data_IF_625368894887
#
_entry.id   IF_625368894887
#
_cell.length_a   1.000
_cell.length_b   1.000
_cell.length_c   1.000
_cell.angle_alpha   90.00
_cell.angle_beta   90.00
_cell.angle_gamma   90.00
#
_symmetry.space_group_name_H-M   'P 1'
#
loop_
_entity.id
_entity.type
_entity.pdbx_description
1 polymer ?
#
# COMPACT_ATOMS: atom_id res chain seq x y z
N UNK A 1 -2.84 28.26 2.44
CA UNK A 1 -3.64 26.91 2.06
C UNK A 1 -3.72 26.57 3.34
N UNK A 2 -4.88 25.50 3.56
CA UNK A 2 -5.41 24.82 4.52
C UNK A 2 -4.83 23.58 4.35
N UNK A 3 -3.99 23.11 5.60
CA UNK A 3 -3.04 21.82 5.57
C UNK A 3 -4.16 20.50 5.35
N UNK A 4 -4.10 19.80 4.62
CA UNK A 4 -4.66 18.42 4.61
C UNK A 4 -4.63 17.79 6.17
N UNK A 5 -5.61 17.39 6.53
CA UNK A 5 -5.91 16.38 8.13
C UNK A 5 -6.67 15.23 7.86
N UNK A 6 -6.36 14.31 6.95
CA UNK A 6 -7.58 12.81 7.35
C UNK A 6 -7.15 12.23 8.86
N UNK A 7 -6.54 12.75 9.61
CA UNK A 7 -7.05 11.92 11.26
C UNK A 7 -8.31 12.56 11.43
N UNK A 8 -8.89 11.22 11.85
CA UNK A 8 -10.04 11.03 12.65
C UNK A 8 -10.01 11.72 14.28
N UNK A 9 -11.09 11.64 14.63
CA UNK A 9 -10.58 12.03 16.32
C UNK A 9 -9.82 11.22 17.62
N UNK A 10 -10.08 9.36 17.14
CA UNK A 10 -9.03 8.77 17.65
C UNK A 10 -7.94 8.57 16.83
N UNK A 11 -7.37 9.71 16.14
CA UNK A 11 -6.17 9.31 15.77
C UNK A 11 -5.60 8.34 14.76
N UNK A 12 -6.46 7.64 13.94
CA UNK A 12 -6.47 7.06 12.81
C UNK A 12 -6.71 7.84 11.49
N UNK A 13 -5.91 7.48 10.37
CA UNK A 13 -6.25 7.99 9.15
C UNK A 13 -6.85 6.81 8.04
N UNK A 14 -8.39 6.98 8.40
CA UNK A 14 -9.30 6.01 7.27
C UNK A 14 -9.79 6.79 5.97
N UNK A 15 -9.64 8.07 5.98
CA UNK A 15 -9.83 8.43 4.86
C UNK A 15 -8.59 9.30 4.23
N UNK A 16 -8.77 10.04 2.99
CA UNK A 16 -7.85 10.57 2.01
C UNK A 16 -6.91 9.34 1.25
N UNK A 17 -6.09 10.34 0.45
CA UNK A 17 -5.10 9.09 -0.77
C UNK A 17 -4.20 8.56 0.28
N UNK A 18 -4.04 7.41 -0.30
CA UNK A 18 -2.84 6.71 -0.10
C UNK A 18 -1.64 6.89 -1.45
N UNK A 19 -0.25 6.32 -1.43
CA UNK A 19 0.45 6.56 -1.74
C UNK A 19 1.92 5.40 -1.56
N UNK A 20 2.28 4.87 -2.95
CA UNK A 20 3.78 4.65 -2.88
C UNK A 20 4.77 5.24 -3.27
N UNK A 21 6.13 5.34 -3.10
CA UNK A 21 6.82 6.13 -2.94
C UNK A 21 8.02 6.01 -2.84
N UNK A 22 9.15 5.89 -4.13
CA UNK A 22 10.20 5.59 -4.15
C UNK A 22 11.22 6.71 -3.92
N UNK A 23 11.90 6.36 -3.08
CA UNK A 23 12.79 7.65 -2.71
C UNK A 23 14.39 7.20 -3.18
N UNK A 24 15.21 8.37 -3.39
CA UNK A 24 16.82 8.26 -3.43
C UNK A 24 17.68 8.15 -2.58
N UNK A 25 18.20 6.52 -2.45
CA UNK A 25 18.89 5.82 -1.12
C UNK A 25 20.25 6.59 -0.71
N UNK A 26 20.69 7.99 -1.01
CA UNK A 26 21.75 8.71 -0.94
C UNK A 26 20.99 10.51 0.10
N UNK A 27 20.13 10.86 -0.79
CA UNK A 27 19.44 12.24 -0.69
C UNK A 27 18.28 12.21 0.00
N UNK A 28 17.43 11.03 0.05
CA UNK A 28 16.06 11.01 0.43
C UNK A 28 15.33 11.59 -0.25
N UNK A 29 15.65 12.13 -1.36
CA UNK A 29 14.56 12.85 -2.79
C UNK A 29 13.78 12.14 -2.90
N UNK A 30 12.34 12.44 -3.04
CA UNK A 30 11.39 11.78 -4.38
C UNK A 30 11.53 11.85 -5.28
N UNK A 31 11.61 10.13 -6.07
CA UNK A 31 12.00 9.85 -7.06
C UNK A 31 10.61 9.71 -7.83
N UNK A 32 9.64 9.26 -7.64
CA UNK A 32 8.33 8.54 -7.93
C UNK A 32 7.45 8.45 -6.75
N UNK A 33 5.82 8.57 -7.29
CA UNK A 33 4.95 8.48 -6.39
C UNK A 33 3.78 7.99 -6.93
N UNK A 34 3.37 7.04 -6.61
CA UNK A 34 2.11 6.55 -7.02
C UNK A 34 0.47 6.41 -6.19
N UNK A 35 -0.19 6.19 -6.63
CA UNK A 35 -1.59 5.87 -5.75
C UNK A 35 -1.39 4.44 -5.10
N UNK A 36 -1.30 4.11 -3.36
CA UNK A 36 -1.35 2.83 -3.06
C UNK A 36 -2.29 1.94 -3.81
N UNK A 37 -1.90 0.73 -4.38
CA UNK A 37 -2.85 -0.04 -3.95
C UNK A 37 -2.68 -1.31 -3.10
N UNK A 38 -3.47 -2.49 -2.62
CA UNK A 38 -4.73 -2.15 -2.99
C UNK A 38 -4.93 -1.22 -1.80
N UNK A 39 -6.36 -0.51 -2.67
CA UNK A 39 -6.56 0.66 -2.18
C UNK A 39 -7.51 0.01 -0.25
N UNK A 40 -7.90 1.08 0.03
CA UNK A 40 -8.59 0.52 1.82
C UNK A 40 -9.87 0.41 1.50
N UNK A 41 -10.26 0.48 0.64
CA UNK A 41 -11.80 0.29 0.82
C UNK A 41 -12.64 -0.63 -0.09
N UNK A 42 -13.64 -1.32 0.14
CA UNK A 42 -14.32 -0.51 1.62
C UNK A 42 -14.08 -0.79 3.42
N UNK A 43 -13.67 0.08 3.89
CA UNK A 43 -12.90 -0.22 5.35
C UNK A 43 -12.83 -1.56 5.67
N UNK A 44 -14.24 -1.44 6.60
CA UNK A 44 -14.81 -2.98 6.68
C UNK A 44 -15.14 -4.22 5.83
N UNK A 45 -14.20 -4.04 4.80
CA UNK A 45 -14.34 -5.40 3.81
C UNK A 45 -12.93 -6.49 4.07
N UNK A 46 -12.33 -6.14 5.45
CA UNK A 46 -10.70 -6.27 4.98
C UNK A 46 -10.98 -7.85 6.28
N UNK A 47 -11.54 -8.17 6.63
CA UNK A 47 -12.24 -9.18 7.59
C UNK A 47 -12.87 -10.45 6.39
N UNK A 48 -13.78 -11.12 7.96
CA UNK A 48 -14.26 -12.59 6.90
C UNK A 48 -15.14 -12.79 8.01
N UNK A 49 -16.60 -12.99 7.47
CA UNK A 49 -17.76 -12.84 8.43
C UNK A 49 -18.03 -11.80 9.54
N UNK A 50 -17.99 -12.36 10.56
CA UNK A 50 -18.72 -11.35 11.76
C UNK A 50 -17.79 -10.95 11.94
N UNK A 51 -16.06 -10.72 11.69
CA UNK A 51 -15.00 -10.42 11.92
C UNK A 51 -14.29 -9.04 10.85
N UNK A 52 -14.92 -8.84 10.42
CA UNK A 52 -14.77 -7.70 9.92
C UNK A 52 -14.92 -6.54 10.91
N UNK A 53 -14.09 -5.34 10.44
CA UNK A 53 -14.17 -3.90 11.44
C UNK A 53 -13.87 -2.65 10.35
N UNK A 54 -15.00 -1.87 10.95
CA UNK A 54 -14.62 -0.46 9.73
C UNK A 54 -13.88 0.47 10.65
N UNK A 55 -13.07 -0.10 11.58
CA UNK A 55 -12.15 0.85 12.62
C UNK A 55 -10.71 0.55 11.86
N UNK A 56 -10.55 0.19 11.19
CA UNK A 56 -9.13 -0.13 10.34
C UNK A 56 -8.09 -0.79 10.82
N UNK A 57 -7.99 -1.81 11.69
CA UNK A 57 -7.49 -2.57 12.18
C UNK A 57 -7.15 -3.38 11.27
N UNK A 58 -8.37 -4.01 10.76
CA UNK A 58 -7.64 -5.11 9.72
C UNK A 58 -7.23 -4.29 7.87
N UNK A 59 -8.05 -3.16 7.77
CA UNK A 59 -7.51 -2.87 6.47
C UNK A 59 -6.08 -2.58 6.70
N UNK A 60 -5.54 -1.81 8.08
CA UNK A 60 -3.97 -0.86 7.78
C UNK A 60 -3.16 -1.98 8.66
N UNK A 61 -3.20 -3.33 8.11
CA UNK A 61 -2.13 -4.39 8.24
C UNK A 61 -1.45 -4.70 7.00
N UNK A 62 -0.05 -3.84 6.71
CA UNK A 62 0.70 -3.85 5.78
C UNK A 62 1.87 -4.64 6.06
N UNK A 63 2.81 -5.44 5.04
CA UNK A 63 3.90 -5.99 5.02
C UNK A 63 4.32 -5.60 3.28
N UNK A 64 6.02 -5.92 3.60
CA UNK A 64 6.61 -5.41 2.11
C UNK A 64 7.43 -6.41 2.35
N UNK A 65 7.63 -6.99 1.02
CA UNK A 65 8.84 -7.86 0.48
C UNK A 65 9.95 -7.50 -0.72
N UNK A 66 11.03 -7.98 -1.00
CA UNK A 66 11.51 -7.79 -2.66
C UNK A 66 11.68 -9.32 -2.18
N UNK A 67 11.32 -9.36 -3.60
CA UNK A 67 11.40 -11.04 -4.42
C UNK A 67 11.79 -10.75 -5.55
N UNK A 68 12.79 -11.62 -6.55
CA UNK A 68 12.96 -11.77 -7.43
C UNK A 68 12.37 -12.54 -8.31
N UNK A 69 10.72 -12.36 -8.86
CA UNK A 69 9.89 -12.60 -9.39
C UNK A 69 10.06 -13.32 -11.02
N UNK A 70 10.96 -12.55 -12.00
CA UNK A 70 11.36 -13.48 -12.75
C UNK A 70 13.02 -14.11 -12.63
N UNK A 71 13.21 -14.24 -11.77
CA UNK A 71 14.86 -14.60 -11.31
C UNK A 71 15.76 -14.16 -11.34
N UNK A 72 15.81 -13.06 -12.11
CA UNK A 72 16.66 -12.21 -12.39
C UNK A 72 16.77 -10.15 -11.45
N UNK A 73 15.79 -9.73 -11.76
CA UNK A 73 15.39 -8.53 -10.94
C UNK A 73 14.35 -8.50 -10.20
N UNK A 74 14.79 -7.70 -8.96
CA UNK A 74 14.52 -7.54 -7.72
C UNK A 74 12.76 -6.73 -8.04
N UNK A 75 11.87 -7.40 -7.64
CA UNK A 75 10.81 -6.44 -7.80
C UNK A 75 10.32 -6.02 -6.01
N UNK A 76 9.38 -5.39 -5.77
CA UNK A 76 8.27 -4.85 -4.48
C UNK A 76 7.29 -5.27 -4.31
N UNK A 77 7.11 -5.99 -3.39
CA UNK A 77 6.24 -6.78 -2.94
C UNK A 77 5.18 -5.85 -2.01
N UNK A 78 4.04 -5.50 -1.74
CA UNK A 78 3.19 -4.32 -1.10
C UNK A 78 2.05 -5.59 -0.77
N UNK A 79 2.21 -5.53 0.49
CA UNK A 79 1.10 -6.76 0.96
C UNK A 79 -0.02 -5.34 1.39
N UNK A 80 -1.47 -5.60 2.09
CA UNK A 80 -2.77 -5.54 2.48
C UNK A 80 -3.36 -6.84 3.06
N UNK A 81 -3.95 -6.20 4.51
CA UNK A 81 -4.72 -7.62 4.96
C UNK A 81 -4.01 -8.91 5.26
N UNK A 82 -4.28 -9.90 6.50
CA UNK A 82 -3.86 -10.68 6.84
C UNK A 82 -5.01 -11.74 7.36
N UNK A 83 -5.86 -11.07 8.31
CA UNK A 83 -6.75 -12.03 9.14
C UNK A 83 -7.50 -12.16 8.55
N UNK A 84 -7.92 -11.78 7.12
CA UNK A 84 -9.64 -11.63 6.94
C UNK A 84 -9.22 -11.94 4.80
N UNK A 85 -9.43 -10.57 4.16
CA UNK A 85 -9.10 -10.18 3.26
C UNK A 85 -7.44 -9.91 2.74
N UNK A 86 -6.77 -10.54 2.02
CA UNK A 86 -5.33 -10.22 2.02
C UNK A 86 -5.10 -9.83 -0.01
N UNK A 87 -4.19 -9.24 -0.05
CA UNK A 87 -3.91 -8.50 -1.22
C UNK A 87 -2.45 -8.06 -0.82
N UNK A 88 -1.69 -8.87 -2.47
CA UNK A 88 -0.12 -8.66 -2.51
C UNK A 88 -0.51 -8.10 -3.95
N UNK A 89 0.64 -6.82 -3.79
CA UNK A 89 1.09 -5.90 -5.14
C UNK A 89 1.86 -6.24 -5.73
N UNK A 90 2.50 -6.49 -7.18
CA UNK A 90 3.94 -6.31 -7.24
C UNK A 90 4.27 -5.51 -7.87
N UNK A 91 5.53 -4.41 -7.97
CA UNK A 91 6.56 -3.73 -8.72
C UNK A 91 7.33 -3.76 -8.86
N UNK A 92 7.76 -3.29 -10.41
CA UNK A 92 8.71 -3.29 -11.15
C UNK A 92 9.46 -1.92 -11.05
N UNK A 93 10.69 -1.28 -10.51
CA UNK A 93 11.21 -0.09 -10.63
C UNK A 93 12.12 0.00 -11.85
N UNK A 94 11.83 0.05 -13.14
CA UNK A 94 13.06 0.00 -14.21
C UNK A 94 13.12 1.61 -14.64
N UNK A 95 14.48 1.84 -14.84
CA UNK A 95 14.38 3.20 -15.19
C UNK A 95 14.09 4.54 -14.90
N UNK A 96 13.84 4.35 -13.33
CA UNK A 96 13.13 5.59 -12.41
C UNK A 96 11.59 5.16 -12.96
N UNK A 97 10.96 4.52 -13.72
CA UNK A 97 9.48 4.23 -13.82
C UNK A 97 9.02 3.19 -12.62
N UNK A 98 8.01 3.39 -12.41
CA UNK A 98 7.17 1.95 -11.41
C UNK A 98 6.05 1.88 -12.68
N UNK A 99 6.43 1.02 -14.18
CA UNK A 99 5.68 0.60 -14.18
C UNK A 99 4.91 -0.84 -13.76
N UNK A 100 3.23 -0.69 -12.87
CA UNK A 100 2.47 -1.36 -12.63
C UNK A 100 2.65 -2.79 -12.98
N UNK A 101 3.35 -4.04 -12.44
CA UNK A 101 3.49 -5.04 -12.89
C UNK A 101 2.54 -6.49 -12.04
N UNK A 102 1.24 -6.67 -12.57
CA UNK A 102 0.74 -7.34 -12.51
C UNK A 102 -0.96 -7.00 -12.88
N UNK A 103 -1.40 -7.91 -13.49
CA UNK A 103 -2.92 -8.57 -13.62
C UNK A 103 -2.63 -9.40 -12.83
N UNK A 104 -4.34 -9.42 -11.72
CA UNK A 104 -4.25 -11.08 -11.13
C UNK A 104 -5.05 -12.03 -11.68
#
# INVERSE_FOLDING_TARGET
>A
MKKKDWRNEVGRILDGPEYLTVFDGLTGAEQHTVGYIPDRYPVDGWGIGSHNDSKGNRADRFLAAVAYLDGEHPSVLMCRGYYGRAAIVAWDFVDGKTPPTLEI
#
